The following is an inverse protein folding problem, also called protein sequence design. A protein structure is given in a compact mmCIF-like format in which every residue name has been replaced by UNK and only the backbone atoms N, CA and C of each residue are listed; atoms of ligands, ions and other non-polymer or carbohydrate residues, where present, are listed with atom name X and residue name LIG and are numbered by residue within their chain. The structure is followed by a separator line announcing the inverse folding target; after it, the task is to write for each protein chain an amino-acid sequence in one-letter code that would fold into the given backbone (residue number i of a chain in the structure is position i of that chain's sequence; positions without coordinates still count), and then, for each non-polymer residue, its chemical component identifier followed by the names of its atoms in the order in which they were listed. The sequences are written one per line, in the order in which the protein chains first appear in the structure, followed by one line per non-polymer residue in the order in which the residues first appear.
data_IF_250034942264
#
_entry.id   IF_250034942264
#
_cell.length_a   1.000
_cell.length_b   1.000
_cell.length_c   1.000
_cell.angle_alpha   90.00
_cell.angle_beta   90.00
_cell.angle_gamma   90.00
#
_symmetry.space_group_name_H-M   'P 1'
#
loop_
_entity.id
_entity.type
_entity.pdbx_description
1 polymer ?
#
# COMPACT_ATOMS: atom_id res chain seq x y z
N UNK A 1 29.62 -49.00 -12.39
CA UNK A 1 31.34 -49.08 -12.69
C UNK A 1 31.50 -47.39 -12.79
N UNK A 2 31.34 -46.60 -11.70
CA UNK A 2 32.24 -46.53 -10.36
C UNK A 2 33.65 -45.54 -10.83
N UNK A 3 33.73 -44.22 -10.58
CA UNK A 3 34.48 -43.70 -10.10
C UNK A 3 35.62 -43.13 -10.99
N UNK A 4 35.71 -41.66 -11.58
CA UNK A 4 36.61 -40.61 -10.78
C UNK A 4 38.17 -40.43 -10.74
N UNK A 5 38.38 -39.74 -11.88
CA UNK A 5 39.69 -38.85 -11.99
C UNK A 5 39.67 -37.50 -11.82
N UNK A 6 40.06 -36.59 -11.14
CA UNK A 6 40.09 -35.31 -10.58
C UNK A 6 41.44 -34.53 -10.98
N UNK A 7 41.56 -33.62 -11.60
CA UNK A 7 42.77 -32.23 -11.46
C UNK A 7 44.05 -32.48 -11.94
N UNK A 8 44.37 -31.90 -12.86
CA UNK A 8 45.27 -30.84 -13.05
C UNK A 8 46.07 -29.40 -13.40
N UNK A 9 46.04 -29.20 -12.66
CA UNK A 9 46.17 -27.61 -12.84
C UNK A 9 48.11 -26.95 -12.68
N UNK A 10 48.44 -26.32 -14.09
CA UNK A 10 49.38 -24.83 -13.56
C UNK A 10 49.97 -24.75 -14.52
N UNK A 11 49.96 -23.82 -15.28
CA UNK A 11 50.93 -23.13 -16.28
C UNK A 11 50.64 -21.71 -16.40
N UNK A 12 50.43 -20.37 -16.13
CA UNK A 12 51.70 -19.43 -16.23
C UNK A 12 51.75 -18.79 -17.21
N UNK A 13 52.03 -17.33 -17.00
CA UNK A 13 52.58 -16.08 -17.97
C UNK A 13 52.20 -15.94 -19.12
N UNK A 14 51.32 -14.72 -19.59
CA UNK A 14 52.88 -13.33 -19.71
C UNK A 14 51.87 -12.34 -19.98
N UNK A 15 52.50 -11.36 -19.16
CA UNK A 15 51.89 -10.20 -18.96
C UNK A 15 52.07 -8.90 -20.39
N UNK A 16 51.31 -8.37 -20.61
CA UNK A 16 51.27 -7.40 -21.45
C UNK A 16 50.50 -5.85 -20.56
N UNK A 17 51.84 -5.15 -20.40
CA UNK A 17 51.48 -3.82 -19.74
C UNK A 17 51.86 -2.81 -21.21
N UNK A 18 51.29 -2.66 -22.16
CA UNK A 18 51.67 -0.74 -23.24
C UNK A 18 50.76 0.35 -22.37
N UNK A 19 51.33 0.99 -21.18
CA UNK A 19 52.39 1.80 -21.65
C UNK A 19 52.26 2.61 -22.94
N UNK A 20 51.18 4.18 -22.47
CA UNK A 20 51.08 4.85 -23.26
C UNK A 20 51.98 5.56 -23.10
N UNK A 21 52.95 5.94 -23.55
CA UNK A 21 54.40 7.36 -22.82
C UNK A 21 53.39 8.56 -23.68
N UNK A 22 53.09 10.00 -22.77
CA UNK A 22 53.13 11.48 -22.77
C UNK A 22 54.35 11.27 -23.43
N UNK A 23 53.85 12.42 -24.70
CA UNK A 23 55.11 13.46 -25.21
C UNK A 23 55.59 14.58 -24.20
N UNK A 24 56.50 15.43 -24.09
CA UNK A 24 56.78 16.54 -23.53
C UNK A 24 56.29 17.77 -23.72
N UNK A 25 56.69 18.57 -22.79
CA UNK A 25 56.15 20.14 -22.82
C UNK A 25 57.84 20.92 -23.20
N UNK A 26 57.11 21.93 -24.33
CA UNK A 26 58.06 22.99 -24.33
C UNK A 26 56.97 24.43 -24.24
N UNK A 27 58.04 25.25 -23.76
CA UNK A 27 56.78 26.80 -23.37
C UNK A 27 56.97 27.39 -24.56
N UNK A 28 55.84 28.57 -24.61
CA UNK A 28 56.27 29.68 -25.59
C UNK A 28 55.43 30.87 -24.78
N UNK A 29 56.05 31.46 -24.52
CA UNK A 29 55.54 32.81 -24.17
C UNK A 29 55.01 33.37 -25.44
N UNK A 30 53.90 34.31 -25.61
CA UNK A 30 53.69 35.76 -24.64
C UNK A 30 52.07 36.26 -25.40
N UNK A 31 52.07 37.17 -24.90
CA UNK A 31 50.28 38.33 -25.09
C UNK A 31 49.48 37.89 -24.38
N UNK A 32 49.37 38.49 -23.18
CA UNK A 32 48.00 38.70 -22.30
C UNK A 32 47.06 38.92 -23.40
N UNK A 33 46.06 38.79 -23.62
CA UNK A 33 45.11 39.51 -24.05
C UNK A 33 44.05 39.69 -22.70
N UNK A 34 43.57 40.99 -22.10
CA UNK A 34 42.81 41.32 -21.10
C UNK A 34 41.64 39.41 -21.32
N UNK A 35 41.11 39.51 -19.65
CA UNK A 35 40.31 38.36 -19.66
C UNK A 35 39.24 38.81 -20.96
N UNK A 36 38.02 37.96 -21.43
CA UNK A 36 37.07 38.45 -21.46
C UNK A 36 36.39 38.65 -20.85
N UNK A 37 35.48 40.24 -20.68
CA UNK A 37 34.57 40.48 -19.99
C UNK A 37 33.45 39.44 -19.43
N UNK A 38 33.24 39.16 -18.86
CA UNK A 38 32.58 37.77 -18.19
C UNK A 38 31.31 38.16 -18.81
N UNK A 39 30.16 37.60 -19.55
CA UNK A 39 28.60 37.84 -19.29
C UNK A 39 28.46 38.19 -17.92
N UNK A 40 28.10 39.49 -17.77
CA UNK A 40 27.59 39.50 -15.70
C UNK A 40 26.78 38.43 -15.90
N UNK A 41 26.65 37.32 -14.98
CA UNK A 41 25.53 36.19 -14.92
C UNK A 41 24.14 37.01 -14.73
N UNK A 42 23.17 36.87 -15.50
CA UNK A 42 21.95 37.44 -15.64
C UNK A 42 21.57 37.59 -14.14
N UNK A 43 21.25 38.20 -13.39
CA UNK A 43 20.84 38.13 -12.10
C UNK A 43 19.43 37.48 -12.01
N UNK A 44 19.38 36.36 -11.20
CA UNK A 44 18.35 35.56 -11.56
C UNK A 44 17.24 36.46 -11.24
N UNK A 45 16.39 36.54 -12.23
CA UNK A 45 15.06 37.04 -12.19
C UNK A 45 13.95 36.56 -10.84
N UNK A 46 13.73 36.59 -9.93
CA UNK A 46 13.18 36.43 -9.06
C UNK A 46 11.92 35.87 -9.20
N UNK A 47 11.51 35.63 -10.61
CA UNK A 47 10.05 35.77 -10.99
C UNK A 47 9.56 34.17 -11.45
N UNK A 48 10.49 32.77 -11.60
CA UNK A 48 9.92 32.13 -11.96
C UNK A 48 9.47 30.71 -10.62
N UNK A 49 9.86 30.83 -9.64
CA UNK A 49 9.52 30.43 -8.61
C UNK A 49 7.80 30.20 -7.91
N UNK A 50 7.22 31.90 -8.44
CA UNK A 50 5.41 32.00 -8.37
C UNK A 50 4.82 31.31 -9.35
N UNK A 51 5.20 30.62 -10.73
CA UNK A 51 4.21 29.98 -11.24
C UNK A 51 3.91 28.22 -10.66
N UNK A 52 4.49 28.09 -9.86
CA UNK A 52 3.86 26.73 -9.64
C UNK A 52 2.94 26.61 -7.45
N UNK A 53 2.45 28.12 -8.08
CA UNK A 53 0.96 28.38 -7.09
C UNK A 53 0.15 28.35 -8.00
N UNK A 54 -1.26 27.80 -7.34
CA UNK A 54 -2.19 27.58 -8.06
C UNK A 54 -2.85 26.63 -8.96
N UNK A 55 -2.48 25.44 -8.45
CA UNK A 55 -3.30 24.50 -8.73
C UNK A 55 -4.01 23.98 -7.19
N UNK A 56 -5.35 24.56 -7.13
CA UNK A 56 -5.55 24.39 -5.86
C UNK A 56 -5.79 22.50 -6.03
N UNK A 57 -5.28 22.24 -4.38
CA UNK A 57 -5.08 21.00 -4.04
C UNK A 57 -6.67 20.22 -4.18
N UNK A 58 -6.96 19.29 -4.93
CA UNK A 58 -8.44 18.67 -5.26
C UNK A 58 -8.25 18.19 -3.65
N UNK A 59 -9.26 18.79 -2.64
CA UNK A 59 -9.30 18.96 -1.35
C UNK A 59 -9.30 19.32 -0.04
N UNK A 60 -10.16 20.91 -0.74
CA UNK A 60 -10.27 21.54 0.20
C UNK A 60 -11.80 20.74 1.04
N UNK A 61 -11.81 20.22 2.02
CA UNK A 61 -12.94 19.61 2.94
C UNK A 61 -13.80 20.69 2.89
N UNK A 62 -14.99 20.78 2.89
CA UNK A 62 -15.78 22.10 3.20
C UNK A 62 -15.80 21.76 4.80
N UNK A 63 -15.64 22.93 5.66
CA UNK A 63 -15.65 22.90 7.14
C UNK A 63 -17.16 23.04 7.55
N UNK A 64 -18.18 22.45 7.24
CA UNK A 64 -19.42 22.74 7.22
C UNK A 64 -19.85 20.89 7.61
N UNK A 65 -18.57 19.78 7.09
CA UNK A 65 -18.82 18.49 7.60
C UNK A 65 -18.34 17.87 8.46
N UNK A 66 -18.11 18.67 9.87
CA UNK A 66 -17.02 17.91 11.10
C UNK A 66 -18.09 16.47 11.88
N UNK A 67 -19.30 16.92 11.72
CA UNK A 67 -20.14 16.04 12.78
C UNK A 67 -20.69 15.01 11.69
N UNK A 68 -20.81 14.69 10.72
CA UNK A 68 -20.55 13.98 9.91
C UNK A 68 -19.91 12.59 9.34
N UNK A 69 -18.51 13.24 9.16
CA UNK A 69 -17.27 12.63 9.39
C UNK A 69 -17.17 11.46 10.88
N UNK A 70 -16.99 11.83 11.81
CA UNK A 70 -16.90 11.66 13.00
C UNK A 70 -18.10 10.16 13.75
N UNK A 71 -19.16 9.91 13.10
CA UNK A 71 -19.82 8.97 13.33
C UNK A 71 -19.58 7.95 12.45
N UNK A 72 -18.86 8.04 10.96
CA UNK A 72 -18.64 7.40 10.30
C UNK A 72 -17.03 6.65 10.61
N UNK A 73 -16.79 7.69 11.18
CA UNK A 73 -15.34 7.07 11.37
C UNK A 73 -15.43 6.11 12.75
N UNK A 74 -16.26 6.15 13.48
CA UNK A 74 -16.59 5.68 14.74
C UNK A 74 -17.24 4.18 14.45
N UNK A 75 -17.89 4.32 13.17
CA UNK A 75 -18.57 2.93 12.65
C UNK A 75 -17.13 2.54 12.04
N UNK A 76 -16.49 2.73 11.36
CA UNK A 76 -15.35 2.38 10.71
C UNK A 76 -14.57 1.94 11.12
N UNK A 77 -14.19 2.21 12.31
CA UNK A 77 -13.16 1.88 13.18
C UNK A 77 -13.73 0.68 13.61
N UNK A 78 -15.11 0.52 13.93
CA UNK A 78 -15.19 -0.32 14.88
C UNK A 78 -15.55 -1.64 14.20
N UNK A 79 -16.09 -1.23 13.01
CA UNK A 79 -15.71 -2.84 11.48
C UNK A 79 -13.99 -3.21 11.54
N UNK A 80 -13.27 -2.37 11.47
CA UNK A 80 -11.92 -2.47 11.66
C UNK A 80 -11.39 -3.23 12.98
N UNK A 81 -11.78 -3.21 13.97
CA UNK A 81 -11.46 -3.69 15.05
C UNK A 81 -12.26 -5.02 15.03
N UNK A 82 -13.58 -5.32 14.63
CA UNK A 82 -13.85 -6.53 14.23
C UNK A 82 -13.12 -7.53 13.23
N UNK A 83 -12.97 -7.01 12.47
CA UNK A 83 -12.12 -7.94 11.43
C UNK A 83 -10.37 -8.29 11.96
N UNK A 84 -10.06 -7.83 13.16
CA UNK A 84 -8.88 -8.20 13.53
C UNK A 84 -9.00 -8.92 14.83
N UNK A 85 -10.37 -8.93 15.25
CA UNK A 85 -10.87 -10.20 16.57
C UNK A 85 -11.09 -11.58 15.61
N UNK A 86 -11.84 -11.46 14.58
CA UNK A 86 -11.51 -12.64 13.62
C UNK A 86 -10.47 -12.80 12.63
N UNK A 87 -9.69 -11.92 12.62
CA UNK A 87 -8.44 -12.33 11.79
C UNK A 87 -7.69 -12.94 12.87
N UNK A 88 -7.50 -12.82 14.46
CA UNK A 88 -6.71 -13.55 15.49
C UNK A 88 -7.45 -14.92 15.54
N UNK A 89 -8.32 -15.37 15.44
CA UNK A 89 -9.29 -16.16 15.38
C UNK A 89 -9.01 -17.47 14.46
N UNK A 90 -8.52 -16.57 13.19
CA UNK A 90 -7.84 -17.77 12.15
C UNK A 90 -8.66 -17.28 10.97
N UNK A 91 -10.18 -16.15 11.07
CA UNK A 91 -10.19 -16.21 9.33
C UNK A 91 -9.58 -15.01 8.65
N UNK A 92 -9.82 -15.50 7.49
CA UNK A 92 -9.38 -14.71 6.10
C UNK A 92 -10.30 -13.29 5.83
N UNK A 93 -9.84 -12.04 6.00
CA UNK A 93 -10.49 -11.13 5.17
C UNK A 93 -11.05 -11.01 3.38
N UNK A 94 -11.98 -11.56 3.29
CA UNK A 94 -12.65 -11.22 2.11
C UNK A 94 -13.14 -10.24 1.76
N UNK A 95 -14.25 -9.27 2.52
CA UNK A 95 -14.67 -8.18 2.19
C UNK A 95 -14.80 -7.50 3.44
N UNK A 96 -14.53 -5.86 3.14
CA UNK A 96 -14.80 -5.02 4.28
C UNK A 96 -15.29 -3.64 3.27
N UNK A 97 -16.48 -3.31 3.94
CA UNK A 97 -17.45 -2.21 3.54
C UNK A 97 -16.78 -0.77 3.12
N UNK A 98 -15.39 -0.61 3.23
CA UNK A 98 -14.42 0.81 2.98
C UNK A 98 -13.72 0.30 1.54
N UNK A 99 -14.55 -0.25 0.41
CA UNK A 99 -13.50 -1.62 -0.24
C UNK A 99 -14.39 -1.81 -1.55
N UNK A 100 -15.46 -1.18 -1.71
CA UNK A 100 -16.58 -0.75 -3.09
C UNK A 100 -17.47 -1.85 -2.87
N UNK A 101 -18.60 -1.60 -2.68
CA UNK A 101 -20.16 -1.68 -3.32
C UNK A 101 -21.22 -1.22 -2.53
N UNK A 102 -22.17 -0.42 -3.24
CA UNK A 102 -23.27 0.40 -2.14
C UNK A 102 -23.26 -0.45 -1.20
N UNK A 103 -24.01 0.31 -0.11
CA UNK A 103 -24.47 -0.39 1.27
C UNK A 103 -25.39 -1.27 1.41
N UNK A 104 -24.78 -2.61 0.85
CA UNK A 104 -25.97 -3.99 1.53
C UNK A 104 -26.17 -4.26 2.63
N UNK A 105 -25.54 -3.50 3.70
CA UNK A 105 -26.10 -4.03 5.11
C UNK A 105 -25.11 -5.11 5.21
N UNK A 106 -23.64 -5.49 4.76
CA UNK A 106 -22.79 -6.68 4.67
C UNK A 106 -21.27 -5.42 5.11
N UNK A 107 -20.87 -5.39 6.63
CA UNK A 107 -19.91 -4.93 6.65
C UNK A 107 -18.30 -5.68 6.66
N UNK A 108 -18.73 -6.35 7.06
CA UNK A 108 -17.76 -7.49 6.84
C UNK A 108 -18.04 -9.41 6.18
N UNK A 109 -16.75 -9.72 5.29
CA UNK A 109 -17.04 -10.55 5.13
C UNK A 109 -16.15 -11.58 5.35
N UNK A 110 -15.92 -12.92 6.46
CA UNK A 110 -14.19 -13.49 6.62
C UNK A 110 -15.13 -14.59 6.26
N UNK A 111 -13.66 -15.67 6.18
CA UNK A 111 -13.24 -16.96 6.06
C UNK A 111 -12.48 -17.95 6.48
N UNK A 112 -13.15 -18.92 6.92
CA UNK A 112 -12.11 -20.23 7.21
C UNK A 112 -12.60 -21.70 7.24
N UNK A 113 -11.43 -21.61 5.75
CA UNK A 113 -12.20 -23.57 5.45
C UNK A 113 -13.25 -23.09 4.68
N UNK A 114 -14.44 -24.18 5.16
CA UNK A 114 -15.42 -23.94 4.34
C UNK A 114 -16.71 -23.35 4.75
N UNK A 115 -16.02 -22.51 5.99
CA UNK A 115 -16.84 -21.61 6.80
C UNK A 115 -16.71 -20.03 6.36
N UNK A 116 -17.98 -19.24 6.17
CA UNK A 116 -17.53 -17.87 5.40
C UNK A 116 -19.12 -17.52 6.34
N UNK A 117 -18.55 -16.29 7.36
CA UNK A 117 -19.53 -15.10 8.11
C UNK A 117 -19.69 -14.12 7.06
N UNK A 118 -21.14 -13.65 7.28
CA UNK A 118 -21.67 -12.40 6.92
C UNK A 118 -21.92 -11.52 7.70
N UNK A 119 -21.11 -10.35 7.90
CA UNK A 119 -21.03 -9.81 9.46
C UNK A 119 -21.54 -8.52 8.86
N UNK A 120 -22.50 -8.00 9.58
CA UNK A 120 -23.23 -6.50 9.92
C UNK A 120 -22.88 -5.97 11.38
N UNK A 121 -22.10 -4.93 11.58
CA UNK A 121 -21.60 -4.48 12.74
C UNK A 121 -22.40 -2.93 12.81
N UNK A 122 -22.40 -2.52 14.31
CA UNK A 122 -23.24 -1.31 14.83
C UNK A 122 -22.82 -1.25 16.60
N UNK A 123 -21.44 -0.28 15.80
CA UNK A 123 -21.27 0.94 17.06
C UNK A 123 -22.03 1.76 17.75
N UNK A 124 -23.18 1.00 18.23
CA UNK A 124 -24.37 2.32 18.95
C UNK A 124 -24.24 1.58 20.63
N UNK A 125 -24.67 2.74 21.31
CA UNK A 125 -24.54 2.70 22.76
C UNK A 125 -26.14 2.97 23.38
N UNK A 126 -26.38 2.66 24.65
CA UNK A 126 -27.91 2.80 25.00
C UNK A 126 -27.87 4.24 24.57
N UNK A 127 -27.31 5.06 25.17
CA UNK A 127 -27.27 6.42 25.32
C UNK A 127 -27.79 6.97 24.61
N UNK A 128 -27.59 6.83 23.47
CA UNK A 128 -27.66 7.30 21.60
C UNK A 128 -29.14 7.60 20.86
N UNK A 129 -29.97 6.32 21.92
CA UNK A 129 -31.27 6.03 21.95
C UNK A 129 -31.78 5.05 20.68
N UNK A 130 -30.21 5.10 19.58
CA UNK A 130 -30.38 3.67 18.62
C UNK A 130 -30.63 2.40 18.91
N UNK A 131 -31.91 1.51 18.10
CA UNK A 131 -31.78 0.49 18.61
C UNK A 131 -31.77 -0.27 17.54
N UNK A 132 -31.03 -1.47 17.02
CA UNK A 132 -31.19 -2.44 16.17
C UNK A 132 -33.00 -3.05 16.29
N UNK A 133 -33.70 -2.99 15.06
CA UNK A 133 -35.39 -3.36 14.92
C UNK A 133 -34.85 -4.61 14.22
N UNK A 134 -36.63 -5.59 14.02
CA UNK A 134 -36.81 -5.97 13.59
C UNK A 134 -36.45 -6.00 11.88
N UNK A 135 -36.89 -5.35 11.35
CA UNK A 135 -37.35 -4.53 9.97
C UNK A 135 -35.71 -4.37 9.34
N UNK A 136 -34.71 -3.85 10.59
CA UNK A 136 -33.00 -3.99 10.07
C UNK A 136 -32.86 -5.21 9.63
N UNK A 137 -33.15 -6.43 11.11
CA UNK A 137 -32.30 -7.61 10.80
C UNK A 137 -33.24 -8.38 9.33
N UNK A 138 -33.71 -7.96 9.20
CA UNK A 138 -34.64 -8.90 7.83
C UNK A 138 -34.57 -8.62 6.58
N UNK A 139 -33.48 -7.45 6.39
CA UNK A 139 -33.26 -6.65 5.64
C UNK A 139 -31.44 -7.46 5.29
N UNK A 140 -31.24 -7.29 6.44
CA UNK A 140 -29.58 -7.72 6.73
C UNK A 140 -29.15 -9.14 6.08
N UNK A 141 -30.32 -9.69 6.49
CA UNK A 141 -30.93 -11.55 5.70
C UNK A 141 -30.78 -11.76 4.48
N UNK A 142 -32.13 -10.49 3.84
CA UNK A 142 -32.35 -10.84 2.52
C UNK A 142 -31.29 -10.29 1.49
N UNK A 143 -30.01 -9.74 1.87
CA UNK A 143 -28.85 -8.97 1.46
C UNK A 143 -27.51 -10.10 1.08
N UNK A 144 -27.72 -11.47 2.08
CA UNK A 144 -26.92 -12.46 2.62
C UNK A 144 -27.38 -13.56 1.81
N UNK A 145 -28.32 -13.12 1.89
CA UNK A 145 -29.43 -14.62 1.11
C UNK A 145 -28.95 -14.18 -0.33
N UNK A 146 -29.05 -13.35 -0.86
CA UNK A 146 -28.81 -12.95 -2.50
C UNK A 146 -26.76 -12.95 -2.48
N UNK A 147 -26.65 -12.48 -1.91
CA UNK A 147 -24.95 -12.97 -1.85
C UNK A 147 -24.23 -14.16 -1.81
N UNK A 148 -25.24 -14.77 -1.48
CA UNK A 148 -24.57 -16.45 -0.82
C UNK A 148 -25.00 -17.20 -2.33
N UNK A 149 -26.08 -16.84 -2.55
CA UNK A 149 -26.99 -17.38 -3.61
C UNK A 149 -25.83 -17.08 -5.09
N UNK A 150 -25.48 -15.90 -5.13
CA UNK A 150 -24.87 -15.27 -6.53
C UNK A 150 -23.31 -15.86 -6.28
N UNK A 151 -22.37 -15.32 -5.08
CA UNK A 151 -21.18 -15.95 -5.28
C UNK A 151 -20.22 -16.96 -3.95
N UNK A 152 -21.32 -17.73 -2.92
CA UNK A 152 -21.03 -18.17 -1.95
C UNK A 152 -21.71 -19.60 -1.79
N UNK A 153 -22.10 -19.99 -3.14
CA UNK A 153 -23.31 -21.10 -3.39
C UNK A 153 -22.59 -22.56 -3.32
N UNK A 154 -23.18 -23.23 -2.08
CA UNK A 154 -22.39 -24.52 -1.59
C UNK A 154 -21.51 -24.31 -0.22
N UNK A 155 -20.96 -23.25 0.24
CA UNK A 155 -20.41 -22.68 1.47
C UNK A 155 -21.35 -23.16 2.53
N UNK A 156 -20.10 -23.08 3.82
CA UNK A 156 -20.81 -23.01 4.95
C UNK A 156 -21.04 -21.54 5.36
N UNK A 157 -22.47 -21.01 5.00
CA UNK A 157 -22.07 -19.17 5.23
C UNK A 157 -23.15 -19.44 6.33
N UNK A 158 -22.58 -18.52 7.42
CA UNK A 158 -23.42 -17.63 9.27
C UNK A 158 -23.41 -16.18 8.67
N UNK A 159 -24.79 -15.90 9.28
CA UNK A 159 -25.32 -14.62 9.28
C UNK A 159 -24.84 -13.90 11.07
N UNK A 160 -24.30 -12.60 11.23
CA UNK A 160 -23.69 -12.33 12.05
C UNK A 160 -23.82 -10.50 12.37
N UNK A 161 -24.75 -10.38 13.56
CA UNK A 161 -24.92 -9.38 14.31
C UNK A 161 -23.57 -9.12 15.65
N UNK A 162 -22.83 -7.98 14.78
CA UNK A 162 -21.98 -7.76 16.15
C UNK A 162 -21.95 -6.51 16.77
N UNK A 163 -22.26 -6.14 17.81
CA UNK A 163 -22.93 -4.93 18.56
C UNK A 163 -21.92 -4.87 19.22
N UNK A 164 -21.49 -3.12 19.08
CA UNK A 164 -20.72 -2.90 20.56
C UNK A 164 -21.65 -2.48 21.81
N UNK A 165 -22.80 -2.78 21.91
CA UNK A 165 -23.85 -2.89 23.63
C UNK A 165 -24.96 -3.64 23.14
N UNK A 166 -25.46 -3.70 23.95
CA UNK A 166 -27.35 -4.69 23.92
C UNK A 166 -28.22 -3.40 23.33
N UNK A 167 -28.43 -3.25 21.79
CA UNK A 167 -28.96 -2.31 21.39
C UNK A 167 -29.88 -2.69 20.38
N UNK A 168 -30.16 -4.51 20.34
CA UNK A 168 -31.33 -5.26 19.81
C UNK A 168 -33.03 -4.87 20.70
N UNK A 169 -33.63 -4.57 19.74
CA UNK A 169 -35.07 -4.52 20.34
C UNK A 169 -35.80 -5.47 20.37
N UNK A 170 -36.62 -5.59 21.48
CA UNK A 170 -37.47 -7.06 21.69
C UNK A 170 -37.78 -8.08 20.61
N UNK A 171 -38.76 -7.34 19.46
CA UNK A 171 -38.85 -8.43 18.33
C UNK A 171 -37.64 -8.48 17.94
N UNK A 172 -36.71 -7.33 17.43
CA UNK A 172 -35.49 -8.05 16.71
C UNK A 172 -34.73 -9.73 17.41
N UNK A 173 -34.84 -9.20 19.14
CA UNK A 173 -34.32 -10.37 19.71
C UNK A 173 -34.52 -11.82 19.68
N UNK A 174 -36.35 -11.62 19.78
CA UNK A 174 -37.03 -12.76 19.78
C UNK A 174 -36.78 -13.38 18.20
N UNK A 175 -37.18 -12.72 17.04
CA UNK A 175 -36.90 -13.02 16.02
C UNK A 175 -35.44 -13.86 16.10
N UNK A 176 -34.36 -13.60 16.50
CA UNK A 176 -32.84 -13.92 16.15
C UNK A 176 -33.01 -14.92 16.81
N UNK A 177 -33.61 -15.06 18.06
CA UNK A 177 -33.67 -16.64 18.87
C UNK A 177 -34.72 -17.64 17.94
N UNK A 178 -35.62 -17.20 17.90
CA UNK A 178 -36.39 -18.40 17.13
C UNK A 178 -35.72 -19.05 15.80
N UNK A 179 -34.90 -17.90 14.77
CA UNK A 179 -33.84 -18.44 14.06
C UNK A 179 -32.38 -19.25 14.29
N UNK A 180 -32.04 -18.91 15.98
CA UNK A 180 -30.90 -19.53 16.03
C UNK A 180 -30.64 -20.99 15.54
N UNK A 181 -31.65 -21.24 15.77
CA UNK A 181 -32.09 -23.22 15.75
C UNK A 181 -31.33 -23.21 14.05
N UNK A 182 -31.98 -22.29 13.17
CA UNK A 182 -32.26 -22.70 11.76
C UNK A 182 -30.67 -22.14 11.48
N UNK A 183 -30.15 -21.90 12.07
CA UNK A 183 -28.35 -21.34 11.69
C UNK A 183 -28.71 -20.01 10.92
N UNK A 184 -29.81 -19.25 11.05
CA UNK A 184 -29.96 -18.08 9.97
C UNK A 184 -29.58 -17.08 10.61
N UNK A 185 -29.44 -16.92 11.50
CA UNK A 185 -28.90 -15.56 12.31
C UNK A 185 -28.24 -15.53 13.44
N UNK A 186 -27.34 -15.12 14.12
CA UNK A 186 -27.25 -14.69 15.25
C UNK A 186 -26.93 -13.55 15.68
N UNK A 187 -26.42 -12.75 17.11
CA UNK A 187 -25.82 -12.16 17.50
C UNK A 187 -24.79 -11.84 18.20
N UNK A 188 -23.58 -11.50 18.78
CA UNK A 188 -22.37 -11.43 19.74
C UNK A 188 -22.11 -9.63 20.04
N UNK A 189 -21.99 -9.52 21.80
CA UNK A 189 -21.75 -8.64 21.55
C UNK A 189 -20.74 -8.12 21.94
N UNK A 190 -20.05 -7.25 21.10
CA UNK A 190 -18.23 -7.08 21.58
C UNK A 190 -17.53 -5.57 21.24
N UNK A 191 -17.72 -5.35 22.96
CA UNK A 191 -17.32 -4.25 23.31
C UNK A 191 -16.36 -3.30 22.86
N UNK A 192 -15.87 -2.55 22.25
CA UNK A 192 -14.92 -1.41 21.65
C UNK A 192 -14.97 -0.29 22.83
N UNK A 193 -13.63 -0.34 23.36
CA UNK A 193 -13.09 0.58 23.94
C UNK A 193 -12.37 1.46 23.49
N UNK A 194 -13.13 3.01 23.15
CA UNK A 194 -12.43 3.83 22.16
C UNK A 194 -10.99 4.27 22.58
N UNK A 195 -10.04 4.47 21.80
CA UNK A 195 -8.79 4.43 21.90
C UNK A 195 -7.54 3.51 21.00
N UNK A 196 -8.22 2.44 20.21
CA UNK A 196 -7.33 1.78 19.59
C UNK A 196 -7.53 1.63 17.94
N UNK A 197 -7.39 2.80 17.65
CA UNK A 197 -7.77 2.66 16.17
C UNK A 197 -6.33 2.19 15.49
N UNK A 198 -6.85 1.14 14.47
CA UNK A 198 -5.86 0.60 13.54
C UNK A 198 -5.81 0.96 12.83
N UNK A 199 -4.89 1.71 11.70
CA UNK A 199 -4.73 2.02 10.49
C UNK A 199 -3.93 0.87 9.79
N UNK A 200 -4.67 -0.02 8.92
CA UNK A 200 -4.36 -1.35 8.18
C UNK A 200 -3.75 -0.82 7.15
N UNK A 201 -3.73 0.45 6.58
CA UNK A 201 -2.82 0.69 5.78
C UNK A 201 -1.24 1.44 6.09
N UNK A 202 -1.42 2.10 7.32
CA UNK A 202 -0.07 2.14 8.52
C UNK A 202 0.29 0.22 8.52
N UNK A 203 -0.37 -0.17 9.45
CA UNK A 203 -0.11 -1.48 9.69
C UNK A 203 0.63 -2.53 8.66
N UNK A 204 -0.04 -2.32 7.43
CA UNK A 204 0.49 -2.70 6.01
C UNK A 204 1.64 -2.59 5.58
N UNK A 205 1.98 -1.24 5.36
CA UNK A 205 3.62 -0.58 5.78
C UNK A 205 4.35 -0.96 6.41
N UNK A 206 4.14 -0.92 7.68
CA UNK A 206 4.82 -1.22 9.16
C UNK A 206 5.46 -2.76 8.79
N UNK A 207 4.08 -3.58 8.72
CA UNK A 207 4.89 -5.24 8.31
C UNK A 207 5.60 -5.42 6.80
N UNK A 208 5.79 -4.55 5.60
CA UNK A 208 6.42 -4.24 4.71
C UNK A 208 7.49 -3.80 4.12
N UNK A 209 7.96 -2.53 5.63
CA UNK A 209 8.97 -2.11 6.09
C UNK A 209 10.00 -3.48 6.65
N UNK A 210 8.53 -3.74 7.72
CA UNK A 210 9.91 -5.21 8.17
C UNK A 210 10.29 -6.61 7.23
N UNK A 211 9.49 -6.61 6.44
CA UNK A 211 9.91 -7.30 5.32
C UNK A 211 11.07 -6.92 5.07
N UNK A 212 11.13 -6.42 4.39
CA UNK A 212 12.27 -5.67 3.98
C UNK A 212 13.68 -5.42 4.50
N UNK A 213 13.45 -4.80 5.92
CA UNK A 213 14.76 -4.68 7.09
C UNK A 213 14.88 -6.10 7.42
N UNK A 214 14.28 -6.93 7.16
CA UNK A 214 14.80 -8.45 7.05
C UNK A 214 15.51 -8.82 6.41
N UNK A 215 15.68 -8.56 4.86
CA UNK A 215 16.16 -9.02 4.15
C UNK A 215 18.04 -7.90 4.08
N UNK A 216 18.07 -7.10 5.13
CA UNK A 216 18.96 -6.08 5.23
C UNK A 216 19.35 -5.01 4.80
N UNK A 217 17.60 -4.61 4.33
CA UNK A 217 17.37 -3.16 3.51
C UNK A 217 17.32 -1.93 5.20
N UNK A 218 18.13 -0.62 4.86
CA UNK A 218 17.86 0.30 5.77
C UNK A 218 16.42 0.74 5.01
N UNK A 219 15.12 0.89 6.29
CA UNK A 219 14.18 1.22 5.70
C UNK A 219 13.73 2.91 6.74
N UNK A 220 13.75 4.09 5.08
CA UNK A 220 13.18 5.39 5.69
C UNK A 220 11.87 5.59 5.53
N UNK A 221 11.02 5.83 6.16
CA UNK A 221 9.68 5.84 6.02
C UNK A 221 9.05 7.45 5.82
N UNK A 222 8.29 7.67 4.66
CA UNK A 222 8.13 8.86 4.47
C UNK A 222 7.07 9.50 5.18
N UNK A 223 5.96 8.58 5.48
CA UNK A 223 4.91 9.45 6.22
C UNK A 223 5.37 9.89 7.79
N UNK A 224 6.65 9.26 8.48
CA UNK A 224 6.89 9.94 9.36
C UNK A 224 7.61 11.08 9.68
N UNK A 225 8.08 11.66 8.37
CA UNK A 225 8.24 13.43 8.21
C UNK A 225 7.46 14.40 8.64
N UNK A 226 6.65 14.37 8.65
CA UNK A 226 5.57 15.72 9.62
C UNK A 226 5.86 16.25 10.81
N UNK A 227 7.24 16.22 10.91
CA UNK A 227 7.26 17.75 11.62
C UNK A 227 7.78 18.88 11.04
N UNK A 228 6.60 19.91 10.99
CA UNK A 228 6.29 20.71 10.57
C UNK A 228 7.82 21.57 9.93
N UNK A 229 8.46 21.27 10.09
CA UNK A 229 9.66 22.24 9.48
C UNK A 229 10.65 22.55 8.28
N UNK A 230 10.13 21.34 7.79
CA UNK A 230 10.36 20.79 6.01
C UNK A 230 9.58 21.56 5.00
N UNK A 231 9.67 22.12 4.03
CA UNK A 231 8.43 22.69 2.91
C UNK A 231 8.33 21.39 2.22
N UNK A 232 7.28 20.39 2.40
CA UNK A 232 7.59 18.99 1.87
C UNK A 232 7.85 18.95 0.97
N UNK A 233 8.32 18.48 -0.15
CA UNK A 233 8.38 18.24 -1.39
C UNK A 233 7.29 17.31 -1.43
N UNK A 234 6.13 17.08 -2.11
CA UNK A 234 5.33 16.42 -2.64
C UNK A 234 5.24 15.23 -3.52
N UNK A 235 5.74 14.32 -2.57
CA UNK A 235 6.55 13.30 -3.70
C UNK A 235 5.33 12.51 -2.44
N UNK A 236 4.28 12.53 -2.91
CA UNK A 236 2.55 11.80 -1.70
C UNK A 236 2.70 10.65 -2.07
N UNK A 237 3.17 9.86 -3.26
CA UNK A 237 3.15 8.61 -3.18
C UNK A 237 3.83 7.69 -3.59
N UNK A 238 5.15 7.97 -2.57
CA UNK A 238 6.37 6.69 -2.13
C UNK A 238 6.28 6.94 -0.46
N UNK A 239 5.73 5.36 -0.37
CA UNK A 239 5.65 5.22 1.24
C UNK A 239 7.16 5.23 1.74
N UNK A 240 7.70 4.07 1.23
CA UNK A 240 9.31 3.48 2.02
C UNK A 240 10.18 3.72 1.23
N UNK A 241 11.30 4.49 1.47
CA UNK A 241 12.56 4.44 0.60
C UNK A 241 13.64 3.20 1.17
N UNK A 242 14.22 2.14 0.56
CA UNK A 242 14.87 1.34 0.72
C UNK A 242 16.29 1.42 0.40
N UNK A 243 16.85 1.28 1.56
CA UNK A 243 18.63 1.60 0.68
C UNK A 243 19.19 0.18 1.73
N UNK A 244 19.91 -0.60 0.49
CA UNK A 244 21.58 -1.29 0.58
C UNK A 244 22.02 -1.57 -0.25
N UNK A 245 23.33 -1.14 0.33
CA UNK A 245 24.73 -0.62 -0.56
C UNK A 245 24.43 0.39 -1.69
N UNK A 246 24.70 -0.05 -3.11
CA UNK A 246 24.26 1.02 -3.82
C UNK A 246 22.82 0.80 -4.50
N UNK A 247 21.65 0.27 -3.89
CA UNK A 247 20.57 0.42 -4.34
C UNK A 247 19.70 1.15 -3.69
N UNK A 248 19.00 1.61 -4.31
CA UNK A 248 17.63 2.55 -3.47
C UNK A 248 16.36 1.93 -4.31
N UNK A 249 15.56 1.89 -3.32
CA UNK A 249 13.89 1.64 -3.87
C UNK A 249 13.08 2.43 -3.29
N UNK A 250 12.14 3.15 -4.39
CA UNK A 250 11.27 3.56 -3.87
C UNK A 250 9.97 2.78 -4.02
N UNK A 251 9.45 2.60 -2.67
CA UNK A 251 8.54 1.79 -2.62
C UNK A 251 7.10 2.18 -2.29
N UNK A 252 5.83 2.19 -2.80
CA UNK A 252 4.24 2.18 -2.91
C UNK A 252 3.91 0.72 -2.45
N UNK A 253 3.07 1.03 -1.20
CA UNK A 253 2.28 -0.23 -0.31
C UNK A 253 1.26 -0.02 -0.91
N UNK A 254 0.24 -0.92 -0.98
CA UNK A 254 -0.77 -0.93 -1.13
C UNK A 254 -1.74 -2.32 -0.89
N UNK A 255 -2.28 -2.39 0.38
CA UNK A 255 -3.53 -3.23 1.13
C UNK A 255 -4.83 -2.60 0.44
N UNK A 256 -5.31 -3.04 -0.62
CA UNK A 256 -6.54 -3.15 -1.06
C UNK A 256 -7.54 -4.19 -1.66
N UNK A 257 -9.08 -4.43 -1.06
CA UNK A 257 -9.57 -5.51 -1.51
C UNK A 257 -9.28 -5.76 -2.53
N UNK A 258 -9.01 -7.05 -3.44
CA UNK A 258 -8.49 -7.96 -4.61
C UNK A 258 -9.93 -8.11 -5.29
N UNK A 259 -11.07 -7.59 -4.60
CA UNK A 259 -12.63 -7.82 -5.54
C UNK A 259 -13.35 -6.62 -5.51
N UNK A 260 -12.58 -5.80 -4.79
CA UNK A 260 -13.10 -4.36 -4.70
C UNK A 260 -12.88 -3.47 -5.78
N UNK A 261 -13.81 -2.24 -5.97
CA UNK A 261 -13.76 -1.12 -7.41
C UNK A 261 -11.70 -0.53 -7.40
N UNK A 262 -11.65 -0.20 -5.86
CA UNK A 262 -9.96 0.48 -6.07
C UNK A 262 -9.39 -0.68 -6.64
N UNK A 263 -8.69 0.02 -7.91
CA UNK A 263 -7.76 -0.63 -8.79
C UNK A 263 -6.66 0.08 -9.23
N UNK A 264 -5.30 -0.85 -9.59
CA UNK A 264 -4.26 0.32 -10.37
C UNK A 264 -4.22 -0.03 -11.61
N UNK A 265 -4.72 1.04 -12.12
CA UNK A 265 -4.57 1.34 -13.48
C UNK A 265 -3.09 1.84 -14.58
N UNK A 266 -3.02 1.87 -15.88
CA UNK A 266 -1.63 2.68 -15.74
C UNK A 266 -1.87 3.69 -15.68
N UNK A 267 -2.29 4.68 -15.48
CA UNK A 267 -2.24 5.98 -15.14
C UNK A 267 -1.77 6.55 -13.85
N UNK A 268 -2.35 5.49 -13.00
CA UNK A 268 -1.72 5.51 -11.50
C UNK A 268 -0.44 4.97 -11.40
N UNK A 269 -0.02 3.95 -12.07
CA UNK A 269 1.38 3.64 -12.23
C UNK A 269 2.11 4.79 -12.85
N UNK A 270 1.85 5.61 -14.03
CA UNK A 270 2.56 7.03 -14.68
C UNK A 270 2.41 7.77 -13.27
N UNK A 271 1.66 8.18 -12.52
CA UNK A 271 2.05 9.45 -11.39
C UNK A 271 2.70 8.68 -10.21
N UNK A 272 3.16 7.59 -9.83
CA UNK A 272 3.99 6.98 -8.84
C UNK A 272 5.42 7.13 -9.72
N UNK A 273 5.71 6.73 -11.08
CA UNK A 273 6.78 7.01 -11.55
C UNK A 273 7.32 8.65 -11.50
N UNK A 274 6.40 9.60 -12.01
CA UNK A 274 6.36 10.54 -11.57
C UNK A 274 6.70 11.03 -10.85
N UNK A 275 6.79 10.49 -9.29
CA UNK A 275 6.66 11.11 -8.48
C UNK A 275 8.46 10.57 -7.90
N UNK A 276 8.58 9.15 -8.29
CA UNK A 276 10.16 8.51 -8.21
C UNK A 276 11.09 9.35 -8.68
N UNK A 277 10.78 9.97 -10.05
CA UNK A 277 11.31 10.56 -10.83
C UNK A 277 12.04 11.95 -10.63
N UNK A 278 11.04 12.42 -9.59
CA UNK A 278 10.75 13.81 -9.23
C UNK A 278 12.01 13.57 -7.48
N UNK A 279 11.56 12.50 -6.64
CA UNK A 279 12.63 11.98 -5.53
C UNK A 279 13.85 12.01 -6.21
N UNK A 280 14.44 10.72 -7.22
CA UNK A 280 15.52 10.60 -7.85
C UNK A 280 16.24 11.87 -8.43
N UNK A 281 15.97 13.05 -8.74
CA UNK A 281 16.11 14.27 -9.74
C UNK A 281 16.30 15.12 -7.93
N UNK A 282 15.36 15.22 -6.95
CA UNK A 282 15.98 15.92 -5.96
C UNK A 282 17.20 15.38 -5.17
N UNK A 283 17.60 13.99 -5.10
CA UNK A 283 19.16 13.43 -4.86
C UNK A 283 19.97 13.46 -5.38
N UNK A 284 19.74 13.62 -6.75
CA UNK A 284 20.80 14.08 -7.62
C UNK A 284 21.50 15.66 -7.46
N UNK A 285 20.23 16.25 -7.06
CA UNK A 285 20.38 17.91 -6.62
C UNK A 285 21.21 17.73 -5.20
N UNK A 286 21.01 16.99 -4.14
CA UNK A 286 21.55 16.93 -2.81
C UNK A 286 23.42 16.66 -2.91
N UNK A 287 23.45 15.57 -3.85
CA UNK A 287 25.21 15.01 -4.08
C UNK A 287 24.61 14.05 -5.41
N UNK A 288 25.10 14.39 -6.24
CA UNK A 288 24.85 13.87 -7.88
C UNK A 288 26.22 13.05 -8.40
N UNK A 289 27.59 13.15 -7.20
CA UNK A 289 28.59 12.46 -7.37
C UNK A 289 28.12 10.83 -6.80
N UNK A 290 27.44 11.18 -5.56
CA UNK A 290 27.29 10.02 -4.75
C UNK A 290 26.29 9.27 -5.31
N UNK A 291 24.93 10.12 -6.13
CA UNK A 291 23.59 9.42 -6.20
C UNK A 291 23.62 8.81 -7.75
N UNK A 292 24.62 9.49 -8.74
CA UNK A 292 24.84 8.82 -9.81
C UNK A 292 25.35 7.50 -10.13
N UNK A 293 26.02 6.93 -9.13
CA UNK A 293 26.80 5.70 -8.93
C UNK A 293 25.48 4.22 -8.34
N UNK A 294 24.13 5.19 -7.85
CA UNK A 294 23.31 4.54 -7.38
C UNK A 294 22.01 3.86 -8.31
N UNK A 295 22.06 2.37 -8.24
CA UNK A 295 20.99 1.76 -8.45
C UNK A 295 19.49 2.19 -8.44
N UNK A 296 18.93 2.72 -9.12
CA UNK A 296 17.51 3.10 -8.40
C UNK A 296 16.39 2.06 -9.15
N UNK A 297 15.42 2.11 -8.13
CA UNK A 297 14.34 1.11 -8.40
C UNK A 297 13.16 1.28 -8.28
N UNK A 298 11.74 1.39 -8.81
CA UNK A 298 10.92 1.76 -8.39
C UNK A 298 10.13 0.46 -8.26
N UNK A 299 9.24 0.33 -6.73
CA UNK A 299 8.21 -1.11 -7.26
C UNK A 299 6.81 -0.31 -6.76
N UNK A 300 5.57 -0.87 -6.41
CA UNK A 300 4.59 -1.40 -5.76
C UNK A 300 4.85 -2.25 -5.29
N UNK A 301 4.45 -2.47 -3.99
CA UNK A 301 3.97 -3.56 -3.56
C UNK A 301 2.53 -3.91 -2.55
N UNK A 302 1.83 -4.63 -3.34
CA UNK A 302 0.50 -5.57 -3.20
C UNK A 302 0.51 -6.43 -2.44
N UNK A 303 -0.56 -6.17 -1.53
CA UNK A 303 -1.33 -7.56 -0.89
C UNK A 303 -1.84 -8.65 -2.05
N UNK A 304 -2.09 -8.06 -3.33
CA UNK A 304 -2.80 -9.18 -4.25
C UNK A 304 -2.30 -8.61 -5.68
N UNK A 305 -2.08 -9.80 -6.82
CA UNK A 305 -1.98 -9.76 -7.92
C UNK A 305 -3.79 -8.93 -8.94
N UNK A 306 -4.01 -8.83 -8.31
CA UNK A 306 -5.87 -8.62 -8.81
C UNK A 306 -5.85 -7.27 -8.73
N UNK A 307 -5.09 -6.84 -8.14
CA UNK A 307 -5.42 -4.78 -7.87
C UNK A 307 -4.70 -4.60 -9.44
N UNK A 308 -4.14 -5.31 -10.11
CA UNK A 308 -3.30 -4.48 -11.32
C UNK A 308 -4.76 -4.89 -12.41
N UNK A 309 -5.22 -3.98 -13.05
CA UNK A 309 -5.89 -4.40 -14.36
C UNK A 309 -5.17 -4.55 -15.31
N UNK A 310 -5.80 -4.88 -16.46
CA UNK A 310 -4.77 -5.32 -17.88
C UNK A 310 -4.40 -4.13 -18.10
N UNK A 311 -4.59 -3.27 -18.38
CA UNK A 311 -4.09 -1.99 -18.65
C UNK A 311 -2.48 -2.02 -18.27
N UNK A 312 -3.06 -1.72 -16.34
CA UNK A 312 -1.38 -1.76 -15.54
C UNK A 312 -0.54 -2.49 -16.16
N UNK A 313 -0.85 -4.04 -16.15
CA UNK A 313 0.16 -4.99 -16.73
C UNK A 313 1.03 -4.50 -18.44
N UNK A 314 0.09 -3.93 -19.23
CA UNK A 314 0.78 -3.59 -20.59
C UNK A 314 1.46 -2.68 -20.63
N UNK A 315 1.18 -1.63 -19.56
CA UNK A 315 2.36 -0.78 -19.10
C UNK A 315 3.84 -1.04 -18.63
N UNK A 316 3.55 -1.90 -17.48
CA UNK A 316 4.77 -2.50 -16.95
C UNK A 316 5.69 -3.58 -17.88
N UNK A 317 4.62 -4.19 -19.09
CA UNK A 317 5.49 -4.51 -20.18
C UNK A 317 6.05 -4.03 -20.94
N UNK A 318 5.18 -2.85 -21.51
CA UNK A 318 6.02 -2.02 -22.85
C UNK A 318 7.36 -1.12 -22.06
N UNK A 319 7.24 -0.83 -20.79
CA UNK A 319 8.79 -0.65 -20.06
C UNK A 319 9.98 -1.57 -20.29
N UNK A 320 9.98 -2.72 -20.92
CA UNK A 320 10.87 -3.66 -20.44
C UNK A 320 12.16 -3.33 -21.08
N UNK A 321 12.24 -2.33 -21.90
CA UNK A 321 13.32 -2.24 -22.79
C UNK A 321 13.74 -0.81 -22.11
N UNK A 322 13.26 -0.13 -21.21
CA UNK A 322 13.88 1.00 -20.45
C UNK A 322 14.55 0.61 -19.20
N UNK A 323 15.86 1.60 -18.97
CA UNK A 323 16.35 1.39 -17.71
C UNK A 323 15.96 1.27 -16.22
N UNK A 324 16.07 0.27 -15.66
CA UNK A 324 15.82 -0.01 -14.27
C UNK A 324 14.75 1.19 -13.74
N UNK A 325 15.38 2.40 -13.55
CA UNK A 325 14.68 3.43 -12.35
C UNK A 325 13.65 4.51 -13.35
N UNK A 326 13.62 3.98 -14.72
CA UNK A 326 12.55 4.58 -15.96
C UNK A 326 11.27 3.30 -15.49
N UNK A 327 11.24 2.57 -15.28
CA UNK A 327 10.52 1.17 -14.87
C UNK A 327 9.48 1.36 -13.71
N UNK A 328 8.42 0.76 -13.84
CA UNK A 328 7.73 0.20 -12.31
C UNK A 328 7.66 -1.09 -12.32
N UNK A 329 8.70 -1.87 -11.15
CA UNK A 329 7.70 -3.56 -11.12
C UNK A 329 7.04 -3.44 -9.99
N UNK A 330 6.39 -4.91 -9.53
CA UNK A 330 5.17 -4.80 -9.08
C UNK A 330 6.20 -6.26 -8.01
N UNK A 331 5.48 -6.28 -6.95
CA UNK A 331 5.84 -7.28 -5.90
C UNK A 331 4.80 -7.55 -5.19
N UNK A 332 4.17 -9.23 -4.48
CA UNK A 332 3.13 -9.26 -4.31
C UNK A 332 3.45 -9.93 -3.14
N UNK A 333 3.00 -9.17 -1.76
CA UNK A 333 2.99 -9.67 -0.38
C UNK A 333 2.22 -9.68 0.51
N UNK A 334 1.67 -10.84 0.32
CA UNK A 334 -0.03 -11.42 0.88
C UNK A 334 0.67 -11.67 2.54
N UNK A 335 -0.08 -10.40 3.49
CA UNK A 335 -0.69 -10.68 4.44
C UNK A 335 -1.04 -11.83 4.95
N UNK A 336 -0.40 -12.11 6.67
CA UNK A 336 -1.27 -13.37 7.18
C UNK A 336 -2.25 -12.95 7.43
N UNK A 337 -3.41 -13.50 7.79
CA UNK A 337 -4.72 -13.55 8.61
C UNK A 337 -4.86 -12.78 9.62
N UNK A 338 -3.98 -12.73 10.63
CA UNK A 338 -3.82 -12.11 11.63
C UNK A 338 -2.84 -10.54 11.84
N UNK A 339 -2.39 -10.31 10.19
CA UNK A 339 -2.14 -9.14 10.58
C UNK A 339 -0.32 -8.65 11.26
N UNK A 340 -0.16 -9.82 11.71
CA UNK A 340 1.50 -9.94 11.94
C UNK A 340 2.64 -9.89 10.83
N UNK A 341 2.15 -10.67 9.76
CA UNK A 341 3.88 -11.06 8.91
C UNK A 341 2.99 -10.44 7.71
N UNK A 342 3.91 -10.59 6.75
CA UNK A 342 3.85 -10.57 5.10
C UNK A 342 4.80 -11.66 4.62
N UNK A 343 4.32 -12.07 3.34
CA UNK A 343 5.03 -13.41 2.95
C UNK A 343 4.83 -12.95 1.35
N UNK A 344 5.58 -13.59 0.79
CA UNK A 344 6.17 -13.29 -0.69
C UNK A 344 4.99 -14.21 -1.35
N UNK A 345 4.46 -13.66 -2.05
CA UNK A 345 3.57 -14.69 -3.08
C UNK A 345 4.36 -15.39 -4.22
N UNK A 346 4.70 -17.12 -3.52
CA UNK A 346 5.29 -18.26 -4.49
C UNK A 346 3.91 -18.76 -5.22
N UNK A 347 3.80 -18.64 -6.37
CA UNK A 347 3.08 -19.55 -7.61
C UNK A 347 3.54 -20.39 -7.40
N UNK A 348 2.42 -21.45 -6.82
CA UNK A 348 2.50 -22.95 -6.24
C UNK A 348 2.53 -22.93 -7.93
N UNK A 349 3.48 -23.96 -8.44
CA UNK A 349 3.37 -24.63 -10.23
C UNK A 349 1.83 -25.09 -9.82
N UNK A 350 1.34 -24.85 -10.97
CA UNK A 350 0.46 -25.82 -11.51
C UNK A 350 1.17 -26.25 -12.54
#
# INVERSE_FOLDING_TARGET
MMWLILAGITLVCVVVIQRFKAPPNTPSQTLQRPPPKQPSAPTPASSDLHAFEIEKPHGYFDQNTKKENKNMEKGREYENFIAQEYAQQGYGLIFHRDLGKQDQKIDLIVAKGEEVLFIQCKNWNKKTGHRVGLDYVQEFLQNCDALEKAEYRGKNCQRLLILSSPVLEKEAWQFIKEHTQDLRVDFKIIEHKEGVSMDYAKKYRDLVAAYYAGQGFNVKRYDESKDNQEKHLAFTRIDLILRKDKQIIFAQCRNWNPDGEHKIDAKYLEKFLQDCHGYQSHLYRDDFEYYKQCFFKNIVVLNSSKLLVPDAFEFIKSQKDKKEHERVFYEVLVPSSSMDKVSKYESKHE
#
